data_IF_189886370314
#
_entry.id   IF_189886370314
#
_cell.length_a   1.000
_cell.length_b   1.000
_cell.length_c   1.000
_cell.angle_alpha   90.00
_cell.angle_beta   90.00
_cell.angle_gamma   90.00
#
_symmetry.space_group_name_H-M   'P 1'
#
loop_
_entity.id
_entity.type
_entity.pdbx_description
1 polymer ?
#
# COMPACT_ATOMS: atom_id res chain seq x y z
N UNK A 1 2.41 -11.37 -10.93
CA UNK A 1 2.14 -10.86 -9.46
C UNK A 1 0.83 -10.59 -8.84
N UNK A 2 0.27 -10.92 -8.13
CA UNK A 2 -1.13 -9.71 -7.60
C UNK A 2 -0.96 -8.37 -7.50
N UNK A 3 -1.73 -7.62 -8.10
CA UNK A 3 -1.68 -6.02 -7.61
C UNK A 3 -2.51 -5.69 -6.73
N UNK A 4 -2.24 -4.37 -5.93
CA UNK A 4 -2.96 -4.16 -4.64
C UNK A 4 -3.00 -2.80 -4.73
N UNK A 5 -4.31 -1.81 -4.53
CA UNK A 5 -4.29 -0.90 -4.11
C UNK A 5 -4.36 -0.58 -2.52
N UNK A 6 -3.47 0.42 -2.17
CA UNK A 6 -3.90 1.08 -0.38
C UNK A 6 -4.05 2.11 -0.60
N UNK A 7 -4.80 2.51 0.16
CA UNK A 7 -5.33 3.67 0.46
C UNK A 7 -5.00 4.43 2.08
N UNK A 8 -4.28 5.15 2.31
CA UNK A 8 -3.69 5.64 3.61
C UNK A 8 -3.99 6.36 4.16
N UNK A 9 -4.03 6.76 5.29
CA UNK A 9 -4.15 7.90 6.03
C UNK A 9 -3.38 7.92 7.50
N UNK A 10 -2.83 9.27 7.51
CA UNK A 10 -2.29 9.21 8.78
C UNK A 10 -2.71 9.34 10.30
N UNK A 11 -2.40 8.83 10.74
CA UNK A 11 -2.94 8.82 12.30
C UNK A 11 -2.42 9.93 13.03
N UNK A 12 -3.38 10.46 14.22
CA UNK A 12 -2.94 11.78 14.88
C UNK A 12 -1.21 11.53 15.17
N UNK A 13 -0.87 10.93 15.70
CA UNK A 13 0.76 10.56 15.72
C UNK A 13 1.31 10.44 14.52
N UNK A 14 1.16 9.72 13.26
CA UNK A 14 2.16 9.97 12.23
C UNK A 14 1.67 11.41 11.39
N UNK A 15 0.55 12.47 11.39
CA UNK A 15 0.36 14.00 11.45
C UNK A 15 1.29 14.57 11.78
N UNK A 16 1.57 14.60 13.36
CA UNK A 16 2.58 15.18 14.21
C UNK A 16 4.01 14.99 13.76
N UNK A 17 4.43 13.86 13.11
CA UNK A 17 5.91 13.94 12.52
C UNK A 17 5.51 13.84 11.26
N UNK A 18 4.59 14.40 10.61
CA UNK A 18 4.81 14.42 9.17
C UNK A 18 6.09 14.54 8.08
N UNK A 19 6.95 15.40 9.04
CA UNK A 19 8.39 15.95 8.55
C UNK A 19 9.25 14.65 8.18
N UNK A 20 9.10 13.62 8.81
CA UNK A 20 9.84 12.39 8.45
C UNK A 20 9.25 11.42 8.02
N UNK A 21 7.88 12.09 7.41
CA UNK A 21 7.27 10.63 6.62
C UNK A 21 8.43 10.00 5.20
N UNK A 22 8.75 11.29 4.80
CA UNK A 22 9.65 10.57 2.87
C UNK A 22 10.65 9.58 4.27
N UNK A 23 11.07 9.80 5.04
CA UNK A 23 12.23 8.55 5.47
C UNK A 23 11.57 7.49 5.98
N UNK A 24 10.21 7.70 6.51
CA UNK A 24 9.21 6.39 7.01
C UNK A 24 9.15 5.60 5.69
N UNK A 25 8.79 6.45 4.23
CA UNK A 25 8.26 6.23 3.42
C UNK A 25 9.66 4.90 2.48
N UNK A 26 10.94 5.52 2.78
CA UNK A 26 11.95 5.29 2.28
C UNK A 26 11.88 3.57 3.24
N UNK A 27 11.93 4.23 4.55
CA UNK A 27 12.30 2.85 5.17
C UNK A 27 11.25 1.92 5.27
N UNK A 28 10.02 2.08 4.60
CA UNK A 28 8.54 0.86 4.02
C UNK A 28 9.17 0.31 3.10
N UNK A 29 9.19 1.34 1.85
CA UNK A 29 10.10 0.31 1.01
C UNK A 29 10.87 -0.57 0.78
N UNK A 30 12.00 -0.47 1.87
CA UNK A 30 12.97 -1.34 1.86
C UNK A 30 12.88 -2.46 2.66
N UNK A 31 11.65 -2.53 3.54
CA UNK A 31 10.63 -3.22 4.67
C UNK A 31 10.01 -4.55 3.49
N UNK A 32 9.59 -3.69 2.92
CA UNK A 32 8.65 -4.47 1.55
C UNK A 32 9.04 -5.49 0.61
N UNK A 33 10.35 -4.64 0.09
CA UNK A 33 11.39 -5.56 -0.74
C UNK A 33 11.93 -6.53 0.21
N UNK A 34 12.00 -6.38 1.18
CA UNK A 34 12.47 -8.06 2.06
C UNK A 34 11.40 -8.72 2.17
N UNK A 35 10.26 -8.43 2.14
CA UNK A 35 9.65 -9.60 2.36
C UNK A 35 8.74 -9.81 0.80
N UNK A 36 9.43 -9.22 -0.62
CA UNK A 36 8.52 -9.15 -1.72
C UNK A 36 7.99 -8.84 -2.13
N UNK A 37 7.55 -8.11 -1.31
CA UNK A 37 6.33 -6.63 -1.89
C UNK A 37 6.84 -5.59 -2.89
N UNK A 38 6.80 -5.15 -3.96
CA UNK A 38 7.37 -4.16 -4.59
C UNK A 38 6.10 -3.20 -4.37
N UNK A 39 6.61 -1.66 -4.09
CA UNK A 39 6.00 -1.01 -4.38
C UNK A 39 6.05 -0.13 -5.48
N UNK A 40 4.97 0.00 -6.47
CA UNK A 40 5.15 0.57 -7.68
C UNK A 40 4.84 1.95 -7.93
N UNK A 41 3.95 2.54 -7.12
CA UNK A 41 3.44 4.07 -7.07
C UNK A 41 3.15 4.69 -6.22
N UNK A 42 3.28 5.39 -5.26
CA UNK A 42 2.80 5.95 -4.37
C UNK A 42 2.61 7.41 -4.91
N UNK A 43 1.41 8.08 -4.11
CA UNK A 43 0.93 9.17 -4.39
C UNK A 43 0.89 9.84 -3.23
N UNK A 44 0.64 10.86 -2.75
CA UNK A 44 0.19 11.91 -1.67
C UNK A 44 -1.25 12.51 -2.19
N UNK A 45 -1.98 12.08 -1.35
CA UNK A 45 -3.47 13.08 -2.13
C UNK A 45 -4.10 14.02 -0.94
N UNK A 46 -5.05 14.83 -1.19
CA UNK A 46 -5.71 15.91 -0.34
C UNK A 46 -7.47 16.01 -0.46
N UNK A 47 -7.85 13.97 -0.61
CA UNK A 47 -9.17 13.99 -0.37
C UNK A 47 -9.39 13.36 1.03
N UNK A 48 -10.42 12.44 0.96
CA UNK A 48 -10.97 11.44 1.92
C UNK A 48 -9.55 10.71 2.94
N UNK A 49 -8.30 10.54 2.30
CA UNK A 49 -7.14 9.49 2.39
C UNK A 49 -6.01 10.22 1.57
N UNK A 50 -4.84 10.57 2.72
CA UNK A 50 -3.60 11.13 2.27
C UNK A 50 -2.86 10.73 1.55
N UNK A 51 -2.82 9.06 0.98
CA UNK A 51 -1.78 8.30 0.78
C UNK A 51 -2.56 7.56 -0.81
N UNK A 52 -2.14 7.05 -1.84
CA UNK A 52 -2.37 6.33 -2.24
C UNK A 52 -1.25 5.07 -3.29
N UNK A 53 -1.50 3.70 -2.75
CA UNK A 53 -0.04 3.34 -2.83
C UNK A 53 -0.04 2.08 -3.69
N UNK A 54 0.78 1.78 -4.91
CA UNK A 54 0.09 0.84 -6.11
C UNK A 54 1.34 -0.21 -5.45
N UNK A 55 0.73 -1.23 -5.01
CA UNK A 55 1.93 -2.57 -4.85
C UNK A 55 1.80 -4.16 -5.49
N UNK A 56 2.67 -4.96 -5.79
CA UNK A 56 2.84 -6.19 -6.07
C UNK A 56 3.12 -7.02 -5.07
N UNK A 57 2.81 -7.99 -5.00
CA UNK A 57 2.66 -8.86 -3.86
C UNK A 57 2.41 -10.61 -4.44
N UNK A 58 3.38 -11.26 -3.85
CA UNK A 58 2.91 -12.92 -4.49
C UNK A 58 2.10 -13.30 -4.14
N UNK A 59 1.46 -12.99 -3.26
CA UNK A 59 -0.16 -13.56 -2.44
C UNK A 59 -0.79 -12.35 -1.43
N UNK A 60 -1.90 -12.43 -1.37
CA UNK A 60 -2.21 -11.68 -0.09
C UNK A 60 -1.98 -12.02 0.78
N UNK A 61 -1.58 -12.98 1.82
CA UNK A 61 -0.84 -13.11 2.86
C UNK A 61 -0.16 -12.45 2.76
N UNK A 62 1.45 -12.62 2.06
CA UNK A 62 2.29 -11.74 2.29
C UNK A 62 1.61 -10.22 1.96
N UNK A 63 1.16 -10.19 1.66
CA UNK A 63 0.55 -7.91 1.47
C UNK A 63 0.16 -7.98 2.48
N UNK A 64 -0.51 -9.15 3.25
CA UNK A 64 -1.22 -8.54 5.17
C UNK A 64 0.26 -8.24 5.80
N UNK A 65 0.75 -9.46 5.84
CA UNK A 65 1.86 -9.09 7.15
C UNK A 65 2.41 -7.98 6.86
N UNK A 66 2.95 -7.73 5.89
CA UNK A 66 3.59 -6.50 4.89
C UNK A 66 2.94 -4.98 5.57
N UNK A 67 1.83 -5.49 5.22
CA UNK A 67 0.99 -4.06 5.73
C UNK A 67 0.60 -4.38 7.17
N UNK A 68 0.35 -4.97 7.64
CA UNK A 68 0.46 -4.96 9.37
C UNK A 68 1.78 -4.68 10.20
N UNK A 69 2.68 -4.94 9.62
CA UNK A 69 4.00 -5.11 10.07
C UNK A 69 4.15 -3.05 9.56
N UNK A 70 3.31 -2.15 8.80
CA UNK A 70 3.65 -0.89 8.70
C UNK A 70 2.77 -0.18 9.86
N UNK A 71 1.29 -0.99 10.02
CA UNK A 71 0.13 -0.44 10.58
C UNK A 71 0.60 -0.79 12.54
N UNK A 72 1.47 -1.67 12.55
CA UNK A 72 2.27 -1.26 14.03
C UNK A 72 2.69 -0.91 14.16
N UNK A 73 2.96 0.07 13.43
CA UNK A 73 4.39 1.29 14.08
C UNK A 73 3.51 2.52 14.33
N UNK A 74 1.86 2.28 14.03
CA UNK A 74 0.73 3.10 14.92
C UNK A 74 0.78 4.81 13.90
N UNK A 75 1.61 5.06 12.53
CA UNK A 75 1.64 5.97 12.29
C UNK A 75 0.82 6.24 11.05
N UNK A 76 -0.06 5.17 10.51
CA UNK A 76 -1.09 5.47 9.57
C UNK A 76 -1.99 4.21 9.76
N UNK A 77 -3.19 4.61 9.48
CA UNK A 77 -4.20 3.60 9.16
C UNK A 77 -4.47 3.46 6.84
N UNK A 78 -4.56 2.06 6.97
CA UNK A 78 -4.90 1.31 5.79
C UNK A 78 -6.01 0.97 5.10
N UNK A 79 -6.83 1.07 4.05
CA UNK A 79 -7.43 0.13 3.29
C UNK A 79 -6.88 -0.59 2.33
N UNK A 80 -6.17 -2.10 1.94
CA UNK A 80 -5.91 -2.56 0.98
C UNK A 80 -7.41 -3.19 0.20
N UNK A 81 -6.97 -2.92 -1.24
CA UNK A 81 -7.58 -3.75 -1.60
C UNK A 81 -7.24 -4.62 -2.73
N UNK A 82 -7.44 -6.13 -3.13
CA UNK A 82 -7.02 -6.70 -4.50
C UNK A 82 -7.47 -5.84 -5.41
N UNK A 83 -6.07 -5.36 -6.55
CA UNK A 83 -7.16 -4.85 -7.55
C UNK A 83 -6.48 -5.95 -8.90
N UNK A 84 -7.63 -5.79 -9.83
CA UNK A 84 -7.11 -5.90 -11.27
C UNK A 84 -6.53 -5.00 -12.08
N UNK A 85 -5.92 -5.53 -13.11
CA UNK A 85 -5.18 -4.44 -14.00
C UNK A 85 -6.38 -4.68 -15.14
N UNK A 86 -6.47 -3.79 -16.08
CA UNK A 86 -7.24 -3.35 -17.25
C UNK A 86 -7.52 -4.76 -17.98
N UNK A 87 -6.32 -5.06 -18.35
CA UNK A 87 -6.03 -6.60 -18.75
C UNK A 87 -6.42 -8.04 -17.83
N UNK A 88 -6.53 -8.08 -16.53
CA UNK A 88 -6.98 -8.76 -16.02
C UNK A 88 -8.65 -8.87 -15.52
N UNK A 89 -8.84 -7.36 -16.09
CA UNK A 89 -10.69 -6.93 -15.88
C UNK A 89 -11.38 -7.45 -16.94
N UNK A 90 -10.53 -7.18 -18.15
CA UNK A 90 -11.04 -7.64 -19.56
C UNK A 90 -11.32 -9.38 -20.10
N UNK A 91 -10.34 -10.00 -19.01
CA UNK A 91 -10.06 -11.09 -19.18
C UNK A 91 -11.52 -11.82 -18.39
N UNK A 92 -11.60 -11.59 -17.25
CA UNK A 92 -12.65 -11.46 -16.38
C UNK A 92 -14.18 -11.35 -16.89
N UNK A 93 -14.52 -10.59 -17.12
CA UNK A 93 -15.93 -10.25 -18.09
C UNK A 93 -15.83 -10.73 -18.84
N UNK A 94 -14.69 -11.27 -19.83
CA UNK A 94 -14.73 -11.97 -21.29
C UNK A 94 -15.17 -13.51 -20.89
N UNK A 95 -14.81 -13.98 -19.58
CA UNK A 95 -15.15 -15.23 -19.20
C UNK A 95 -17.07 -15.12 -18.55
N UNK A 96 -17.79 -13.90 -18.70
CA UNK A 96 -18.81 -14.25 -18.40
C UNK A 96 -20.14 -14.31 -19.11
#
# INVERSE_FOLDING_TARGET
>A
MPTYVTLACWTPQGAHTVKESPSRLDAAKNAFAAEGVKILNFYMVTGAHDMVIISEAPNDEVMAKAMLTQISKGGITTQTSRAFTEEEYRKIVGSL
#
